data_IF_476210845278
#
_entry.id   IF_476210845278
#
_cell.length_a   1.000
_cell.length_b   1.000
_cell.length_c   1.000
_cell.angle_alpha   90.00
_cell.angle_beta   90.00
_cell.angle_gamma   90.00
#
_symmetry.space_group_name_H-M   'P 1'
#
loop_
_entity.id
_entity.type
_entity.pdbx_description
1 polymer ?
#
# COMPACT_ATOMS: atom_id res chain seq x y z
N UNK A 1 -0.46 -3.75 -13.60
CA UNK A 1 -0.78 -3.52 -11.74
C UNK A 1 0.71 -3.98 -11.54
N UNK A 2 1.20 -5.30 -11.48
CA UNK A 2 2.46 -5.75 -11.13
C UNK A 2 3.98 -5.13 -11.39
N UNK A 3 4.05 -4.57 -12.21
CA UNK A 3 5.12 -3.67 -12.52
C UNK A 3 5.09 -2.35 -11.83
N UNK A 4 3.99 -1.32 -11.65
CA UNK A 4 3.87 -0.32 -10.53
C UNK A 4 3.97 -0.32 -9.20
N UNK A 5 3.59 -1.89 -8.84
CA UNK A 5 3.92 -2.45 -7.55
C UNK A 5 5.27 -2.35 -7.29
N UNK A 6 6.28 -3.16 -8.35
CA UNK A 6 7.81 -3.68 -8.47
C UNK A 6 8.30 -2.45 -8.22
N UNK A 7 7.74 -1.43 -8.83
CA UNK A 7 8.70 -0.10 -8.81
C UNK A 7 8.33 1.10 -7.79
N UNK A 8 7.10 0.80 -7.48
CA UNK A 8 6.67 1.29 -5.98
C UNK A 8 7.61 0.69 -4.50
N UNK A 9 8.15 -0.44 -4.83
CA UNK A 9 8.78 -1.05 -4.24
C UNK A 9 10.16 -0.83 -4.28
N UNK A 10 10.61 -0.99 -5.13
CA UNK A 10 11.74 -0.81 -5.41
C UNK A 10 12.50 0.73 -4.90
N UNK A 11 11.77 1.91 -5.11
CA UNK A 11 11.68 3.40 -4.70
C UNK A 11 11.79 3.01 -3.17
N UNK A 12 10.64 2.64 -2.64
CA UNK A 12 10.54 2.27 -1.00
C UNK A 12 11.44 1.38 -0.52
N UNK A 13 12.49 0.70 -1.18
CA UNK A 13 13.34 -0.43 -0.53
C UNK A 13 12.71 -1.07 0.18
N UNK A 14 11.65 -1.60 -0.70
CA UNK A 14 10.02 -2.61 0.23
C UNK A 14 10.48 -3.80 -0.42
N UNK A 15 11.23 -5.03 0.44
CA UNK A 15 11.06 -6.34 -0.19
C UNK A 15 10.09 -6.87 -1.20
N UNK A 16 10.49 -7.37 -2.00
CA UNK A 16 9.51 -7.66 -3.13
C UNK A 16 8.29 -9.03 -2.64
N UNK A 17 8.89 -9.92 -1.69
CA UNK A 17 8.47 -10.64 -1.00
C UNK A 17 6.98 -10.22 -0.20
N UNK A 18 7.06 -9.13 0.00
CA UNK A 18 5.83 -8.79 1.00
C UNK A 18 5.48 -8.32 -0.16
N UNK A 19 5.21 -7.85 -1.71
CA UNK A 19 3.98 -7.26 -2.22
C UNK A 19 2.79 -8.15 -2.56
N UNK A 20 2.99 -9.41 -2.09
CA UNK A 20 1.47 -9.71 -2.19
C UNK A 20 0.65 -9.68 -0.83
N UNK A 21 1.31 -9.25 0.63
CA UNK A 21 0.89 -8.10 1.25
C UNK A 21 0.09 -7.05 0.80
N UNK A 22 1.11 -6.28 -0.25
CA UNK A 22 0.09 -4.77 -0.86
C UNK A 22 -0.85 -5.35 -1.84
N UNK A 23 -0.85 -6.54 -2.70
CA UNK A 23 -1.98 -6.37 -3.24
C UNK A 23 -3.29 -6.73 -3.22
N UNK A 24 -3.70 -6.91 -1.80
CA UNK A 24 -5.49 -6.38 -1.19
C UNK A 24 -5.51 -5.34 -0.96
N UNK A 25 -4.38 -4.35 -0.98
CA UNK A 25 -4.91 -3.00 -0.55
C UNK A 25 -4.83 -1.98 -2.16
N UNK A 26 -4.16 -2.79 -2.89
CA UNK A 26 -4.84 -2.50 -4.17
C UNK A 26 -5.74 -2.76 -5.11
N UNK A 27 -6.25 -4.16 -4.53
CA UNK A 27 -7.86 -4.68 -5.42
C UNK A 27 -8.66 -3.43 -5.10
N UNK A 28 -8.68 -3.05 -3.04
CA UNK A 28 -9.80 -2.27 -2.35
C UNK A 28 -8.84 -1.12 -1.92
N UNK A 29 -8.85 -0.10 -3.20
CA UNK A 29 -7.92 0.78 -2.90
C UNK A 29 -9.32 1.76 -1.68
N UNK A 30 -10.43 1.91 -2.06
CA UNK A 30 -11.23 2.49 -1.19
C UNK A 30 -11.38 1.76 0.44
N UNK A 31 -11.12 0.53 0.24
CA UNK A 31 -11.39 -0.15 1.78
C UNK A 31 -10.69 0.22 2.66
N UNK A 32 -10.98 -0.50 4.32
CA UNK A 32 -10.51 -0.49 5.12
C UNK A 32 -8.57 -0.65 5.01
N UNK A 33 -8.01 0.13 5.30
CA UNK A 33 -6.14 -0.03 5.63
C UNK A 33 -6.16 -0.44 6.99
N UNK A 34 -5.13 -1.77 7.08
CA UNK A 34 -4.65 -1.83 8.39
C UNK A 34 -3.75 -0.46 9.30
N UNK A 35 -4.10 0.13 10.35
CA UNK A 35 -3.50 1.47 11.16
C UNK A 35 -2.07 0.69 11.43
N UNK A 36 -0.67 1.22 11.51
CA UNK A 36 0.15 1.13 12.12
C UNK A 36 -0.07 0.53 14.06
N UNK A 37 0.47 -0.58 13.54
CA UNK A 37 0.04 -0.90 15.42
C UNK A 37 1.42 -0.64 16.59
N UNK A 38 1.93 0.36 16.00
CA UNK A 38 3.18 0.70 16.78
C UNK A 38 3.78 0.18 17.68
N UNK A 39 3.87 -1.49 17.45
CA UNK A 39 4.62 -2.50 18.38
C UNK A 39 5.55 -3.11 17.76
N UNK A 40 5.95 -2.77 16.40
CA UNK A 40 7.40 -3.45 15.47
C UNK A 40 6.60 -4.65 14.77
N UNK A 41 5.47 -4.20 14.16
CA UNK A 41 5.22 -5.46 13.00
C UNK A 41 5.83 -5.66 11.80
N UNK A 42 6.36 -6.49 11.64
CA UNK A 42 7.26 -6.60 10.02
C UNK A 42 6.27 -7.29 9.44
N UNK A 43 6.16 -7.26 8.00
CA UNK A 43 6.43 -5.69 7.47
C UNK A 43 5.39 -4.51 8.29
N UNK A 44 6.02 -3.48 8.44
CA UNK A 44 5.15 -2.85 9.09
C UNK A 44 3.75 -1.87 8.39
N UNK A 45 2.97 -1.91 8.76
CA UNK A 45 1.19 -2.06 8.36
C UNK A 45 1.95 -0.15 7.54
N UNK A 46 2.44 0.64 8.39
CA UNK A 46 2.67 1.92 7.10
C UNK A 46 3.42 2.48 6.41
N UNK A 47 4.42 0.90 6.10
CA UNK A 47 5.32 0.76 4.81
C UNK A 47 4.18 0.03 3.79
N UNK A 48 3.92 -0.97 4.23
CA UNK A 48 2.44 -1.46 3.28
C UNK A 48 1.83 -0.56 2.63
N UNK A 49 1.08 0.87 3.60
CA UNK A 49 0.29 1.91 3.06
C UNK A 49 1.23 2.58 1.76
N UNK A 50 2.14 2.72 2.35
CA UNK A 50 3.04 3.86 1.29
C UNK A 50 3.52 3.32 0.25
N UNK A 51 4.02 1.80 -0.18
CA UNK A 51 3.98 1.58 -1.57
C UNK A 51 2.74 1.36 -1.77
N UNK A 52 1.40 1.04 -1.20
CA UNK A 52 0.17 0.89 -1.93
C UNK A 52 0.20 2.72 -2.51
N UNK A 53 -0.27 3.27 -1.84
CA UNK A 53 -0.28 4.68 -2.30
C UNK A 53 0.47 4.82 -3.54
N UNK A 54 1.85 4.62 -3.67
CA UNK A 54 2.98 4.70 -4.50
C UNK A 54 2.30 4.22 -5.81
N UNK A 55 1.92 3.14 -5.69
CA UNK A 55 1.71 2.25 -6.98
C UNK A 55 0.66 2.67 -7.16
N UNK A 56 -0.34 2.80 -6.53
CA UNK A 56 -2.02 3.27 -6.87
C UNK A 56 -1.78 4.74 -7.61
N UNK A 57 -0.43 5.90 -7.09
CA UNK A 57 -0.22 7.19 -7.82
C UNK A 57 0.25 6.52 -9.44
N UNK A 58 1.13 5.42 -9.78
CA UNK A 58 1.82 5.36 -10.43
C UNK A 58 0.82 4.40 -11.57
N UNK A 59 -0.09 3.86 -11.16
CA UNK A 59 -1.20 3.48 -11.80
C UNK A 59 -2.81 4.99 -12.35
N UNK A 60 -2.09 5.95 -11.86
CA UNK A 60 -3.18 6.90 -12.41
C UNK A 60 -4.21 7.40 -11.72
N UNK A 61 -4.48 6.20 -10.35
CA UNK A 61 -5.61 5.76 -9.63
C UNK A 61 -5.40 6.50 -8.34
N UNK A 62 -4.67 7.41 -7.88
CA UNK A 62 -4.74 8.06 -6.50
C UNK A 62 -6.07 7.66 -5.52
N UNK A 63 -5.60 6.99 -4.53
CA UNK A 63 -6.38 6.85 -3.43
C UNK A 63 -6.88 7.78 -2.92
N UNK A 64 -8.54 8.28 -3.04
CA UNK A 64 -9.19 9.64 -2.82
C UNK A 64 -9.87 9.22 -1.43
N UNK A 65 -9.24 10.09 -0.58
CA UNK A 65 -9.95 9.19 1.23
C UNK A 65 -9.50 10.45 1.76
N UNK A 66 -10.74 11.12 2.49
CA UNK A 66 -11.69 10.15 3.71
C UNK A 66 -12.64 9.74 3.26
N UNK A 67 -12.47 8.41 3.84
CA UNK A 67 -13.78 7.46 4.02
C UNK A 67 -15.17 8.39 5.14
N UNK A 68 -16.15 8.87 4.48
CA UNK A 68 -16.70 9.50 5.40
C UNK A 68 -17.47 9.01 6.88
N UNK A 69 -17.01 9.70 7.37
CA UNK A 69 -17.53 8.85 9.22
C UNK A 69 -18.64 9.28 9.18
N UNK A 70 -19.72 8.02 8.81
CA UNK A 70 -21.18 8.08 9.00
C UNK A 70 -21.65 7.67 10.41
#
# INVERSE_FOLDING_TARGET
MDTALHLASQELSFPSYYEPCVRPLLRNPEGHWPRCCAGGCEPCAQTLIRVALRTLELLGTPRVTPIPEW
#
